data_IF_614797623865
#
_entry.id   IF_614797623865
#
_cell.length_a   1.000
_cell.length_b   1.000
_cell.length_c   1.000
_cell.angle_alpha   90.00
_cell.angle_beta   90.00
_cell.angle_gamma   90.00
#
_symmetry.space_group_name_H-M   'P 1'
#
loop_
_entity.id
_entity.type
_entity.pdbx_description
1 polymer ?
#
# COMPACT_ATOMS: atom_id res chain seq x y z
N UNK A 1 -16.79 0.79 35.58
CA UNK A 1 -15.97 0.44 33.88
C UNK A 1 -14.62 1.12 33.75
N UNK A 2 -13.82 0.72 33.51
CA UNK A 2 -12.30 1.08 33.33
C UNK A 2 -12.43 1.72 32.47
N UNK A 3 -12.55 3.30 31.98
CA UNK A 3 -12.29 4.14 30.90
C UNK A 3 -10.91 4.35 30.39
N UNK A 4 -10.63 3.22 29.69
CA UNK A 4 -9.06 3.18 28.69
C UNK A 4 -9.05 4.41 28.37
N UNK A 5 -8.68 5.02 28.63
CA UNK A 5 -8.65 6.97 28.27
C UNK A 5 -6.69 6.82 27.22
N UNK A 6 -6.93 7.29 26.30
CA UNK A 6 -5.61 7.51 25.69
C UNK A 6 -4.55 8.48 26.59
N UNK A 7 -3.41 8.48 26.96
CA UNK A 7 -2.54 9.63 27.08
C UNK A 7 -1.43 9.67 25.96
N UNK A 8 -1.84 11.04 25.63
CA UNK A 8 -0.62 11.68 24.52
C UNK A 8 0.50 11.96 25.41
N UNK A 9 1.95 11.67 24.92
CA UNK A 9 3.00 12.38 25.52
C UNK A 9 2.94 13.93 24.89
N UNK A 10 3.59 15.02 25.89
CA UNK A 10 3.34 16.07 25.88
C UNK A 10 4.14 17.00 24.30
N UNK A 11 5.06 16.16 23.70
CA UNK A 11 5.32 16.12 22.62
C UNK A 11 4.49 16.49 21.14
N UNK A 12 3.84 14.95 21.39
CA UNK A 12 2.51 14.36 20.52
C UNK A 12 1.53 15.67 20.99
N UNK A 13 1.03 16.04 21.91
CA UNK A 13 -0.26 16.77 21.90
C UNK A 13 0.23 18.13 21.08
N UNK A 14 1.22 18.34 21.98
CA UNK A 14 2.56 19.97 20.99
C UNK A 14 2.03 19.91 19.68
N UNK A 15 2.39 18.72 18.60
CA UNK A 15 2.82 18.50 17.29
C UNK A 15 1.04 18.29 16.79
N UNK A 16 0.40 17.25 17.19
CA UNK A 16 -1.07 17.37 16.77
C UNK A 16 -1.94 19.12 17.05
N UNK A 17 -1.24 19.89 18.02
CA UNK A 17 -2.05 21.20 17.77
C UNK A 17 -1.42 22.08 16.96
N UNK A 18 -0.35 22.25 16.79
CA UNK A 18 0.36 23.03 15.85
C UNK A 18 -0.21 21.90 14.67
N UNK A 19 -0.25 20.75 14.17
CA UNK A 19 -0.68 20.81 13.13
C UNK A 19 -2.25 20.99 12.74
N UNK A 20 -2.94 21.00 13.65
CA UNK A 20 -4.08 21.21 13.46
C UNK A 20 -4.21 23.30 12.78
N UNK A 21 -3.44 23.97 14.00
CA UNK A 21 -3.14 25.29 13.55
C UNK A 21 -2.91 25.73 12.17
N UNK A 22 -2.46 25.09 11.41
CA UNK A 22 -1.81 25.00 10.38
C UNK A 22 -2.91 25.56 9.15
N UNK A 23 -4.00 25.14 9.16
CA UNK A 23 -5.57 25.60 8.48
C UNK A 23 -5.46 24.93 7.34
N UNK A 24 -4.34 24.49 6.79
CA UNK A 24 -4.21 23.27 5.79
C UNK A 24 -4.24 22.00 5.77
N UNK A 25 -5.35 21.06 5.89
CA UNK A 25 -4.93 19.65 6.13
C UNK A 25 -6.06 19.08 5.23
N UNK A 26 -5.32 17.48 5.23
CA UNK A 26 -5.81 16.73 4.60
C UNK A 26 -7.50 16.15 5.57
N UNK A 27 -8.31 16.41 4.98
CA UNK A 27 -9.66 15.51 6.47
C UNK A 27 -9.77 14.35 6.54
N UNK A 28 -9.06 13.30 6.38
CA UNK A 28 -8.60 12.37 6.92
C UNK A 28 -7.35 12.72 8.39
N UNK A 29 -6.30 13.00 7.83
CA UNK A 29 -5.70 13.75 9.09
C UNK A 29 -6.12 14.32 10.31
N UNK A 30 -6.75 15.69 9.35
CA UNK A 30 -7.85 16.22 10.25
C UNK A 30 -8.35 15.37 11.60
N UNK A 31 -9.53 14.67 11.02
CA UNK A 31 -10.18 14.13 11.69
C UNK A 31 -9.48 12.99 12.88
N UNK A 32 -8.38 12.35 12.21
CA UNK A 32 -7.58 11.41 13.31
C UNK A 32 -6.96 12.32 14.31
N UNK A 33 -6.14 12.87 14.23
CA UNK A 33 -5.28 14.29 15.36
C UNK A 33 -6.21 14.86 16.07
N UNK A 34 -7.62 15.52 15.55
CA UNK A 34 -8.51 15.70 16.48
C UNK A 34 -9.24 14.75 17.37
N UNK A 35 -9.55 13.43 16.76
CA UNK A 35 -9.83 12.38 17.68
C UNK A 35 -8.89 11.85 19.03
N UNK A 36 -7.52 11.75 18.60
CA UNK A 36 -6.82 11.62 19.18
C UNK A 36 -6.59 12.91 20.71
N UNK A 37 -6.30 14.17 20.00
CA UNK A 37 -6.80 14.93 21.57
C UNK A 37 -7.64 15.24 21.85
N UNK A 38 -9.40 14.83 21.42
CA UNK A 38 -9.87 14.54 22.14
C UNK A 38 -9.89 13.76 22.91
N UNK A 39 -9.53 12.11 23.01
CA UNK A 39 -9.14 11.11 23.74
C UNK A 39 -8.46 11.40 24.88
N UNK A 40 -7.68 12.34 24.64
CA UNK A 40 -6.64 12.22 25.64
C UNK A 40 -7.23 13.43 26.82
N UNK A 41 -8.22 14.59 26.13
CA UNK A 41 -8.61 15.27 26.99
C UNK A 41 -10.11 14.68 28.00
N UNK A 42 -10.04 13.10 27.65
CA UNK A 42 -10.71 11.88 28.22
C UNK A 42 -12.13 11.57 27.64
N UNK A 43 -12.22 12.53 26.67
CA UNK A 43 -13.33 12.00 26.05
C UNK A 43 -14.01 10.89 25.69
N UNK A 44 -14.94 9.86 25.44
CA UNK A 44 -15.03 8.54 25.78
C UNK A 44 -14.96 8.43 23.65
N UNK A 45 -14.33 6.99 23.42
CA UNK A 45 -14.44 6.83 22.20
C UNK A 45 -15.96 6.97 21.17
N UNK A 46 -17.38 6.93 21.70
CA UNK A 46 -18.39 7.02 21.40
C UNK A 46 -18.79 8.42 20.92
N UNK A 47 -18.48 9.19 21.98
CA UNK A 47 -18.62 10.84 21.98
C UNK A 47 -17.43 11.46 20.93
N UNK A 48 -16.30 10.85 20.90
CA UNK A 48 -15.48 11.20 19.33
C UNK A 48 -15.86 10.82 18.27
N UNK A 49 -17.16 9.49 18.03
CA UNK A 49 -17.36 9.05 17.25
C UNK A 49 -18.67 9.69 16.44
N UNK A 50 -19.49 10.11 17.81
CA UNK A 50 -20.57 11.39 16.72
C UNK A 50 -20.31 12.45 16.86
N UNK A 51 -19.42 13.30 17.29
CA UNK A 51 -18.61 14.25 17.14
C UNK A 51 -17.84 14.30 15.54
N UNK A 52 -17.40 13.90 15.57
CA UNK A 52 -16.66 13.23 13.97
C UNK A 52 -17.28 13.11 12.83
N UNK A 53 -18.75 12.42 13.56
CA UNK A 53 -19.47 11.53 12.12
C UNK A 53 -18.47 10.64 11.35
N UNK A 54 -18.03 9.49 12.28
CA UNK A 54 -17.56 8.11 12.09
C UNK A 54 -17.91 7.11 12.95
N UNK A 55 -17.35 5.58 12.81
CA UNK A 55 -17.61 4.87 13.88
C UNK A 55 -16.85 4.32 15.12
N UNK A 56 -17.48 4.01 15.85
CA UNK A 56 -16.59 3.45 17.54
C UNK A 56 -15.41 3.05 16.78
N UNK A 57 -15.79 1.71 15.77
CA UNK A 57 -14.46 1.40 15.14
C UNK A 57 -13.34 1.88 15.04
N UNK A 58 -13.75 2.89 13.57
CA UNK A 58 -12.77 3.66 13.60
C UNK A 58 -11.85 4.73 14.41
N UNK A 59 -13.03 5.00 15.44
CA UNK A 59 -12.25 6.01 17.00
C UNK A 59 -11.24 4.90 17.33
N UNK A 60 -11.90 4.07 17.51
CA UNK A 60 -10.75 2.91 18.75
C UNK A 60 -9.56 2.08 17.53
N UNK A 61 -9.54 2.15 16.17
CA UNK A 61 -8.47 1.66 15.51
C UNK A 61 -7.59 3.14 14.99
N UNK A 62 -8.14 4.49 15.18
CA UNK A 62 -6.91 5.63 15.39
C UNK A 62 -5.96 5.23 17.13
N UNK A 63 -6.81 5.10 17.79
CA UNK A 63 -6.33 5.00 19.07
C UNK A 63 -5.21 3.37 19.33
N UNK A 64 -5.39 2.61 18.76
CA UNK A 64 -4.69 1.59 18.49
C UNK A 64 -3.48 1.34 17.50
N UNK A 65 -3.61 2.15 16.65
CA UNK A 65 -2.78 2.92 15.90
C UNK A 65 -1.70 3.61 16.63
N UNK A 66 -2.25 4.56 17.11
CA UNK A 66 -1.24 5.52 17.84
C UNK A 66 -0.59 4.73 19.45
N UNK A 67 -0.92 4.03 19.61
CA UNK A 67 -0.52 3.07 20.76
C UNK A 67 1.05 2.34 19.79
N UNK A 68 0.73 1.52 18.73
CA UNK A 68 1.38 1.09 18.09
C UNK A 68 2.77 1.66 17.32
N UNK A 69 2.07 2.75 16.79
CA UNK A 69 3.03 4.07 16.21
C UNK A 69 2.98 5.02 16.03
N UNK A 70 2.69 5.33 17.07
CA UNK A 70 2.79 7.03 17.70
C UNK A 70 2.03 7.73 16.44
N UNK A 71 2.41 8.85 16.34
CA UNK A 71 2.02 9.83 15.11
C UNK A 71 1.88 9.20 13.75
N UNK A 72 2.79 8.59 13.28
CA UNK A 72 2.90 7.62 11.95
C UNK A 72 0.92 6.89 11.59
N UNK A 73 0.67 7.22 12.57
CA UNK A 73 -1.05 6.73 12.19
C UNK A 73 -1.62 7.60 11.69
N UNK A 74 -1.14 8.73 11.86
CA UNK A 74 -2.29 9.96 10.97
C UNK A 74 -2.00 10.01 9.77
N UNK A 75 -1.15 9.04 8.92
CA UNK A 75 -0.89 8.74 7.90
C UNK A 75 -1.38 7.63 6.93
N UNK A 76 -2.07 7.73 5.95
CA UNK A 76 -2.22 5.82 5.22
C UNK A 76 -0.84 5.37 5.11
N UNK A 77 -0.42 4.22 4.95
CA UNK A 77 1.10 3.50 4.75
C UNK A 77 0.52 3.59 3.79
N UNK A 78 2.01 3.50 3.09
CA UNK A 78 2.47 3.55 1.30
C UNK A 78 1.62 2.04 0.35
N UNK A 79 1.08 2.37 -0.43
CA UNK A 79 0.47 1.16 -0.74
C UNK A 79 1.61 0.52 -1.33
N UNK A 80 0.97 -0.88 -1.20
CA UNK A 80 2.61 -1.85 -1.60
C UNK A 80 2.31 -2.20 -3.37
N UNK A 81 1.35 -1.81 -3.73
CA UNK A 81 0.78 -2.20 -4.79
C UNK A 81 1.08 -4.17 -4.89
N UNK A 82 0.99 -4.62 -6.33
CA UNK A 82 0.98 -5.85 -6.62
C UNK A 82 2.29 -5.94 -6.23
N UNK A 83 2.56 -7.19 -5.90
CA UNK A 83 3.92 -7.54 -5.92
C UNK A 83 4.47 -7.84 -7.75
N UNK A 84 5.52 -7.19 -7.89
CA UNK A 84 5.97 -7.72 -9.06
C UNK A 84 6.33 -9.03 -9.12
N UNK A 85 5.51 -10.04 -10.27
CA UNK A 85 5.89 -11.49 -10.42
C UNK A 85 7.05 -12.15 -11.39
N UNK A 86 7.20 -11.00 -12.41
CA UNK A 86 8.54 -11.01 -12.98
C UNK A 86 9.49 -9.94 -13.09
N UNK A 87 10.86 -9.88 -12.60
CA UNK A 87 11.46 -9.00 -12.70
C UNK A 87 12.03 -8.30 -13.74
N UNK A 88 13.10 -7.31 -13.57
CA UNK A 88 13.86 -6.55 -14.51
C UNK A 88 14.47 -7.75 -15.52
N UNK A 89 15.55 -8.50 -14.63
CA UNK A 89 16.11 -9.34 -15.12
C UNK A 89 15.30 -10.50 -16.24
N UNK A 90 14.26 -11.38 -15.19
CA UNK A 90 13.34 -11.91 -16.30
C UNK A 90 13.22 -11.82 -17.42
N UNK A 91 12.37 -10.10 -17.09
CA UNK A 91 11.88 -9.92 -18.18
C UNK A 91 12.99 -9.50 -19.78
N UNK A 92 14.25 -9.54 -19.30
CA UNK A 92 15.71 -8.66 -20.53
C UNK A 92 15.70 -10.14 -20.87
N UNK A 93 15.62 -11.62 -20.24
CA UNK A 93 15.81 -12.87 -20.38
C UNK A 93 14.56 -13.22 -21.81
N UNK A 94 13.29 -12.86 -20.78
CA UNK A 94 12.45 -13.53 -22.41
C UNK A 94 12.46 -12.39 -23.49
N UNK A 95 12.78 -10.82 -23.27
CA UNK A 95 13.27 -10.32 -24.53
C UNK A 95 14.49 -10.45 -25.46
N UNK A 96 15.20 -11.41 -24.73
CA UNK A 96 16.50 -11.93 -25.58
C UNK A 96 16.03 -13.04 -26.02
N UNK A 97 15.32 -14.12 -25.75
CA UNK A 97 14.75 -15.07 -26.16
C UNK A 97 14.45 -14.90 -27.62
N UNK A 98 12.71 -13.48 -27.31
CA UNK A 98 12.20 -13.28 -28.32
C UNK A 98 12.96 -12.44 -29.84
N UNK A 99 14.28 -12.14 -29.27
CA UNK A 99 14.82 -11.73 -30.61
C UNK A 99 15.59 -12.90 -30.71
N UNK A 100 15.83 -14.16 -30.55
CA UNK A 100 16.84 -15.24 -31.01
C UNK A 100 15.83 -15.65 -32.37
N UNK A 101 16.70 -16.53 -33.01
CA UNK A 101 15.73 -17.87 -33.91
C UNK A 101 14.72 -18.33 -33.58
N UNK A 102 13.19 -18.93 -33.78
CA UNK A 102 12.54 -19.98 -33.68
C UNK A 102 13.09 -21.02 -33.59
N UNK A 103 12.67 -22.05 -32.57
CA UNK A 103 12.97 -23.14 -32.27
C UNK A 103 12.38 -23.65 -33.67
N UNK A 104 13.03 -25.38 -33.58
CA UNK A 104 12.99 -26.36 -34.72
C UNK A 104 11.50 -27.11 -34.91
N UNK A 105 10.97 -26.74 -35.99
CA UNK A 105 9.64 -26.81 -36.22
C UNK A 105 8.94 -25.75 -36.17
N UNK A 106 8.68 -24.57 -36.04
CA UNK A 106 8.12 -23.25 -36.30
C UNK A 106 9.09 -22.15 -36.94
N UNK A 107 8.18 -21.48 -37.82
CA UNK A 107 8.62 -20.45 -38.67
C UNK A 107 8.83 -19.23 -37.47
N UNK A 108 8.38 -18.83 -36.50
CA UNK A 108 8.34 -17.90 -35.67
C UNK A 108 7.87 -18.34 -34.39
N UNK A 109 8.35 -16.91 -33.34
CA UNK A 109 7.67 -16.54 -32.10
C UNK A 109 6.30 -16.72 -32.18
N UNK A 110 5.63 -17.41 -31.27
CA UNK A 110 4.53 -17.22 -31.05
C UNK A 110 4.13 -17.05 -29.26
N UNK A 111 3.06 -15.79 -28.77
CA UNK A 111 3.32 -15.79 -27.53
C UNK A 111 3.05 -16.35 -26.40
N UNK A 112 2.46 -17.81 -26.65
CA UNK A 112 2.11 -18.90 -26.22
C UNK A 112 3.61 -19.77 -26.05
N UNK A 113 4.18 -19.90 -27.10
CA UNK A 113 5.56 -20.49 -27.54
C UNK A 113 6.83 -20.06 -26.80
N UNK A 114 6.73 -18.74 -27.22
CA UNK A 114 8.12 -18.15 -25.56
C UNK A 114 7.27 -18.47 -24.58
N UNK A 115 5.72 -18.36 -23.84
CA UNK A 115 5.77 -18.53 -22.32
C UNK A 115 5.99 -19.66 -21.89
N UNK A 116 5.74 -20.68 -22.98
CA UNK A 116 6.10 -22.60 -22.82
C UNK A 116 7.69 -22.44 -22.85
N UNK A 117 8.86 -22.00 -23.52
CA UNK A 117 10.03 -21.31 -23.66
C UNK A 117 10.95 -21.43 -22.66
N UNK A 118 10.27 -20.05 -21.96
CA UNK A 118 10.62 -19.66 -20.70
C UNK A 118 10.28 -19.92 -19.60
N UNK A 119 9.41 -20.85 -19.32
CA UNK A 119 9.72 -21.95 -18.15
C UNK A 119 10.13 -22.90 -18.35
N UNK A 120 10.46 -23.94 -19.57
CA UNK A 120 11.36 -24.70 -20.37
C UNK A 120 13.09 -24.05 -19.66
N UNK A 121 13.16 -22.92 -20.35
CA UNK A 121 14.50 -21.98 -20.06
C UNK A 121 14.81 -22.23 -18.13
N UNK A 122 13.80 -22.58 -17.47
CA UNK A 122 14.01 -22.03 -16.42
C UNK A 122 14.03 -20.18 -15.87
N UNK A 123 13.44 -19.15 -16.77
CA UNK A 123 13.79 -17.60 -16.28
C UNK A 123 13.06 -17.62 -15.06
N UNK A 124 11.53 -18.26 -15.22
CA UNK A 124 10.54 -18.43 -14.41
C UNK A 124 9.39 -19.68 -13.96
N UNK A 125 8.74 -19.74 -13.07
CA UNK A 125 7.96 -20.74 -12.65
C UNK A 125 6.66 -21.41 -13.77
N UNK A 126 6.43 -20.01 -14.10
CA UNK A 126 4.92 -19.32 -14.74
C UNK A 126 4.94 -18.57 -14.93
N UNK A 127 4.43 -18.35 -16.23
CA UNK A 127 4.09 -17.21 -17.56
C UNK A 127 2.98 -17.19 -18.09
N UNK A 128 2.12 -16.30 -17.87
CA UNK A 128 1.04 -16.45 -18.76
C UNK A 128 1.21 -15.94 -20.38
N UNK A 129 1.14 -16.12 -21.85
CA UNK A 129 1.38 -15.93 -22.96
C UNK A 129 1.12 -13.95 -23.49
N UNK A 130 -0.28 -14.17 -22.65
CA UNK A 130 -0.67 -12.13 -22.53
C UNK A 130 0.63 -11.58 -21.29
N UNK A 131 1.17 -11.92 -20.75
CA UNK A 131 2.22 -11.37 -19.53
C UNK A 131 3.79 -11.26 -21.04
N UNK A 132 3.55 -12.44 -21.48
CA UNK A 132 4.78 -12.64 -22.39
C UNK A 132 4.92 -11.42 -23.05
N UNK A 133 3.37 -11.26 -23.88
CA UNK A 133 2.78 -9.81 -24.67
C UNK A 133 3.05 -8.40 -24.47
N UNK A 134 3.04 -8.33 -22.45
CA UNK A 134 2.93 -7.00 -21.92
C UNK A 134 4.54 -6.88 -21.76
N UNK A 135 5.12 -7.98 -21.84
CA UNK A 135 6.72 -7.66 -21.55
C UNK A 135 7.32 -7.08 -22.44
N UNK A 136 6.94 -7.11 -24.08
CA UNK A 136 7.57 -7.39 -25.68
C UNK A 136 7.06 -6.54 -25.90
N UNK A 137 5.72 -5.69 -25.34
CA UNK A 137 5.16 -4.22 -25.86
C UNK A 137 6.02 -3.01 -25.62
N UNK A 138 6.15 -2.49 -26.75
CA UNK A 138 7.02 -1.60 -26.77
C UNK A 138 6.62 -0.54 -25.84
N UNK A 139 7.34 0.36 -24.97
CA UNK A 139 7.14 0.78 -23.70
C UNK A 139 7.13 2.66 -24.33
N UNK A 140 6.86 3.32 -25.37
CA UNK A 140 6.47 4.72 -26.05
C UNK A 140 6.61 5.33 -24.45
#
# INVERSE_FOLDING_TARGET
MKKDHLTLTENDRTTLEGLLAKGTLAVKTFKRATALLELDRGKTLRAVAETLDVTYTTVAAWRNGYRTKGLDCLYDAPRSGRPIVIDGAQRAKVTALACSDAPEGHDRWTLRLLAEKVVEAGFCETISHTMVGTILKKTS
#
